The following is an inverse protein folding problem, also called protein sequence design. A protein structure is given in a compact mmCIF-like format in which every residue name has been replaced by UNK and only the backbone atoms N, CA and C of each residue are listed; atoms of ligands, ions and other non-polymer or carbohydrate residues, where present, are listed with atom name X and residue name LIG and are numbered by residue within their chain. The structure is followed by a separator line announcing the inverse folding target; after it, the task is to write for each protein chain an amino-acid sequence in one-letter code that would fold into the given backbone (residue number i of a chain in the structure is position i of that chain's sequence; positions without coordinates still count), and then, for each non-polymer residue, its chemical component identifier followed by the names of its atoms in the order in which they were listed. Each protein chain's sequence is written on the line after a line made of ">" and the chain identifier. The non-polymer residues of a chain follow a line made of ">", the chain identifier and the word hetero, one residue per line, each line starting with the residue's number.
data_IF_043358498897
#
_entry.id   IF_043358498897
#
_cell.length_a   1.000
_cell.length_b   1.000
_cell.length_c   1.000
_cell.angle_alpha   90.00
_cell.angle_beta   90.00
_cell.angle_gamma   90.00
#
_symmetry.space_group_name_H-M   'P 1'
#
loop_
_entity.id
_entity.type
_entity.pdbx_description
1 polymer ?
#
# COMPACT_ATOMS: atom_id res chain seq x y z
N UNK A 1 -20.87 5.16 -17.23
CA UNK A 1 -19.51 4.12 -16.63
C UNK A 1 -18.65 4.04 -18.12
N UNK A 2 -17.66 5.15 -17.90
CA UNK A 2 -16.53 5.00 -18.82
C UNK A 2 -15.45 3.75 -18.95
N UNK A 3 -15.56 3.03 -19.39
CA UNK A 3 -14.75 1.72 -20.03
C UNK A 3 -13.32 2.66 -19.98
N UNK A 4 -12.12 2.46 -19.94
CA UNK A 4 -10.70 2.72 -20.02
C UNK A 4 -9.62 1.93 -20.75
N UNK A 5 -9.08 2.32 -22.04
CA UNK A 5 -8.03 1.45 -22.22
C UNK A 5 -7.15 1.25 -21.41
N UNK A 6 -6.58 -0.11 -20.86
CA UNK A 6 -5.00 0.02 -20.28
C UNK A 6 -3.72 0.94 -20.73
N UNK A 7 -3.25 2.08 -21.51
CA UNK A 7 -2.66 2.69 -21.93
C UNK A 7 -3.10 3.92 -21.82
N UNK A 8 -4.71 4.41 -21.81
CA UNK A 8 -5.26 5.60 -21.29
C UNK A 8 -5.81 5.33 -19.82
N UNK A 9 -5.54 5.07 -19.21
CA UNK A 9 -5.78 4.59 -17.35
C UNK A 9 -4.96 3.12 -16.81
N UNK A 10 -4.58 3.32 -15.31
CA UNK A 10 -4.40 2.54 -15.23
C UNK A 10 -5.44 1.82 -14.13
N UNK A 11 -6.92 2.66 -13.94
CA UNK A 11 -8.05 1.82 -14.08
C UNK A 11 -8.81 1.73 -15.06
N UNK A 12 -9.52 0.55 -14.75
CA UNK A 12 -10.56 -0.09 -16.05
C UNK A 12 -11.88 0.58 -16.36
N UNK A 13 -12.12 1.67 -15.22
CA UNK A 13 -13.47 2.82 -15.49
C UNK A 13 -13.45 3.80 -14.48
N UNK A 14 -14.27 4.34 -15.19
CA UNK A 14 -14.16 6.06 -14.65
C UNK A 14 -14.72 5.80 -12.97
N UNK A 15 -16.15 5.14 -12.72
CA UNK A 15 -16.04 4.48 -11.28
C UNK A 15 -15.10 3.91 -10.48
N UNK A 16 -14.47 3.13 -11.29
CA UNK A 16 -13.20 2.46 -10.04
C UNK A 16 -12.45 3.58 -9.91
N UNK A 17 -11.85 4.47 -10.84
CA UNK A 17 -11.29 5.33 -10.52
C UNK A 17 -11.82 6.08 -9.50
N UNK A 18 -13.13 6.77 -9.23
CA UNK A 18 -13.65 7.95 -8.54
C UNK A 18 -13.62 7.14 -7.06
N UNK A 19 -13.93 5.78 -7.07
CA UNK A 19 -14.29 4.76 -5.95
C UNK A 19 -12.56 4.88 -5.06
N UNK A 20 -11.60 4.38 -5.92
CA UNK A 20 -10.11 4.76 -5.76
C UNK A 20 -9.58 6.09 -5.10
N UNK A 21 -10.15 6.87 -5.70
CA UNK A 21 -9.53 8.58 -5.02
C UNK A 21 -10.23 8.93 -4.06
N UNK A 22 -11.92 8.47 -3.82
CA UNK A 22 -12.50 8.75 -2.54
C UNK A 22 -11.37 8.11 -1.37
N UNK A 23 -11.52 7.05 -1.57
CA UNK A 23 -10.76 6.08 -0.43
C UNK A 23 -9.40 6.62 -0.56
N UNK A 24 -8.91 6.87 -1.06
CA UNK A 24 -7.41 7.55 -1.32
C UNK A 24 -7.35 8.43 -0.08
N UNK A 25 -8.35 9.73 -0.61
CA UNK A 25 -8.59 10.88 0.14
C UNK A 25 -8.48 10.39 1.62
N UNK A 26 -9.16 9.53 1.78
CA UNK A 26 -9.80 9.57 3.22
C UNK A 26 -8.61 8.82 3.88
N UNK A 27 -8.07 7.99 3.25
CA UNK A 27 -6.44 7.60 4.07
C UNK A 27 -5.56 8.61 4.53
N UNK A 28 -5.53 9.51 3.17
CA UNK A 28 -4.27 10.24 3.56
C UNK A 28 -4.94 11.23 4.60
N UNK A 29 -6.27 11.85 4.47
CA UNK A 29 -6.69 12.82 5.67
C UNK A 29 -6.64 12.00 7.14
N UNK A 30 -6.73 10.46 7.24
CA UNK A 30 -6.81 10.17 8.95
C UNK A 30 -4.92 9.91 8.73
N UNK A 31 -4.37 9.86 7.87
CA UNK A 31 -2.66 9.49 8.20
C UNK A 31 -2.67 11.14 8.84
N UNK A 32 -2.80 12.26 8.19
CA UNK A 32 -2.64 13.89 8.64
C UNK A 32 -2.87 14.23 9.98
N UNK A 33 -3.96 13.65 10.41
CA UNK A 33 -4.43 13.54 11.68
C UNK A 33 -4.17 13.22 12.22
N UNK A 34 -2.97 12.03 11.97
CA UNK A 34 -2.86 11.14 13.09
C UNK A 34 -1.72 11.83 14.06
N UNK A 35 -1.69 11.75 15.37
CA UNK A 35 -0.55 12.38 16.66
C UNK A 35 0.40 11.17 16.45
N UNK A 36 0.78 10.51 15.97
CA UNK A 36 1.58 9.40 16.37
C UNK A 36 3.02 9.58 15.81
N UNK A 37 4.24 9.82 16.70
CA UNK A 37 5.52 10.12 16.43
C UNK A 37 5.69 9.88 15.02
N UNK A 38 6.57 10.80 14.42
CA UNK A 38 7.18 10.34 13.04
C UNK A 38 8.40 9.45 13.29
N UNK A 39 8.13 8.44 12.39
CA UNK A 39 9.52 7.26 12.25
C UNK A 39 10.32 8.04 11.21
N UNK A 40 11.92 7.84 11.77
CA UNK A 40 13.37 7.93 10.95
C UNK A 40 12.92 6.85 9.61
N UNK A 41 13.66 7.24 9.05
CA UNK A 41 13.93 6.62 7.44
C UNK A 41 14.30 5.05 8.14
N UNK A 42 15.45 4.89 9.19
CA UNK A 42 16.41 3.76 9.36
C UNK A 42 15.51 2.55 9.80
N UNK A 43 14.67 3.27 11.18
CA UNK A 43 13.71 2.97 11.87
C UNK A 43 12.76 1.70 10.78
N UNK A 44 12.34 2.31 9.47
CA UNK A 44 11.58 1.64 9.07
C UNK A 44 11.75 0.27 8.35
N UNK A 45 13.17 0.79 7.65
CA UNK A 45 14.07 0.15 7.24
C UNK A 45 14.16 -0.79 7.73
N UNK A 46 14.58 -1.08 9.11
CA UNK A 46 14.96 -2.12 9.89
C UNK A 46 13.86 -3.04 10.34
N UNK A 47 12.83 -2.44 10.45
CA UNK A 47 11.23 -3.17 10.31
C UNK A 47 10.85 -3.76 9.40
N UNK A 48 11.29 -3.40 7.75
CA UNK A 48 10.84 -3.80 6.69
C UNK A 48 11.74 -5.17 6.96
N UNK A 49 13.35 -4.93 7.29
CA UNK A 49 13.89 -5.90 6.82
C UNK A 49 13.95 -7.56 7.79
N UNK A 50 12.90 -7.14 8.62
CA UNK A 50 12.78 -7.97 10.03
C UNK A 50 11.03 -8.75 9.27
N UNK A 51 10.29 -7.99 8.61
CA UNK A 51 9.10 -8.57 7.96
C UNK A 51 9.37 -9.25 7.03
N UNK A 52 10.81 -8.80 5.85
CA UNK A 52 10.92 -9.81 5.26
C UNK A 52 11.51 -11.14 5.21
N UNK A 53 12.67 -10.96 6.04
CA UNK A 53 13.48 -12.24 7.34
C UNK A 53 12.48 -13.62 7.38
N UNK A 54 11.42 -12.93 7.79
CA UNK A 54 10.24 -13.65 8.87
C UNK A 54 9.75 -14.41 7.36
N UNK A 55 9.08 -13.93 6.43
CA UNK A 55 8.39 -14.33 5.06
C UNK A 55 9.39 -15.27 5.12
N UNK A 56 10.81 -15.28 4.52
CA UNK A 56 11.34 -15.89 3.97
C UNK A 56 11.54 -17.13 4.95
N UNK A 57 12.01 -16.62 6.45
CA UNK A 57 11.99 -18.21 7.12
C UNK A 57 10.97 -19.26 6.81
N UNK A 58 9.37 -18.65 6.94
CA UNK A 58 8.24 -19.45 6.48
C UNK A 58 8.15 -20.13 5.22
N UNK A 59 8.62 -19.83 4.46
CA UNK A 59 8.68 -20.33 3.58
C UNK A 59 9.86 -21.58 3.05
N UNK A 60 10.99 -21.40 4.25
CA UNK A 60 11.81 -22.48 4.05
C UNK A 60 11.41 -23.41 4.66
N UNK A 61 10.91 -23.03 5.96
CA UNK A 61 9.98 -23.91 7.02
C UNK A 61 8.30 -25.15 6.17
N UNK A 62 7.95 -24.52 4.83
CA UNK A 62 7.15 -25.27 4.00
C UNK A 62 8.07 -25.69 3.06
N UNK A 63 9.05 -25.92 2.51
CA UNK A 63 9.87 -26.45 1.50
C UNK A 63 10.79 -27.58 1.51
N UNK A 64 10.38 -27.50 3.47
CA UNK A 64 11.78 -28.68 3.83
C UNK A 64 10.99 -29.67 5.00
#
# INVERSE_FOLDING_TARGET
>A
MVKYSPIESEFASSEEEEAYDAWFRAKVERALQSTAPRVPHEEVMASADKIIAKARQRAADLDG
#
